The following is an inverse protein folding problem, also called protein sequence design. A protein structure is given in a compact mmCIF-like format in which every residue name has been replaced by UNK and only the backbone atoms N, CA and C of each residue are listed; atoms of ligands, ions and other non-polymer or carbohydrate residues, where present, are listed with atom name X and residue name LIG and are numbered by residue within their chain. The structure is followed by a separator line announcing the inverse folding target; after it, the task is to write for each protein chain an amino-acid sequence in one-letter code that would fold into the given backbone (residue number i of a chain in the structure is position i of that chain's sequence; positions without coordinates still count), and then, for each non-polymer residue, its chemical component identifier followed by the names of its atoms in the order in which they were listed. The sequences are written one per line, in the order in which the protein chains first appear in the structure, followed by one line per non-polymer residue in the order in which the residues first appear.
data_IF_092787068130
#
_entry.id   IF_092787068130
#
_cell.length_a   1.000
_cell.length_b   1.000
_cell.length_c   1.000
_cell.angle_alpha   90.00
_cell.angle_beta   90.00
_cell.angle_gamma   90.00
#
_symmetry.space_group_name_H-M   'P 1'
#
loop_
_entity.id
_entity.type
_entity.pdbx_description
1 polymer ?
#
# COMPACT_ATOMS: atom_id res chain seq x y z
N UNK A 1 34.69 41.18 -10.22
CA UNK A 1 34.89 40.40 -10.75
C UNK A 1 35.27 38.98 -10.18
N UNK A 2 34.48 38.17 -9.49
CA UNK A 2 34.71 37.15 -8.15
C UNK A 2 33.04 36.55 -7.94
N UNK A 3 32.86 35.79 -9.33
CA UNK A 3 31.40 35.12 -9.16
C UNK A 3 31.88 34.00 -7.56
N UNK A 4 30.66 34.21 -7.02
CA UNK A 4 30.39 33.47 -5.84
C UNK A 4 29.07 32.43 -6.70
N UNK A 5 29.55 31.37 -6.68
CA UNK A 5 28.36 30.44 -6.74
C UNK A 5 28.02 29.45 -5.63
N UNK A 6 26.62 30.06 -5.03
CA UNK A 6 26.11 29.19 -4.10
C UNK A 6 25.42 27.81 -4.91
N UNK A 7 26.30 27.20 -4.93
CA UNK A 7 25.98 25.60 -4.91
C UNK A 7 25.27 25.14 -3.78
N UNK A 8 24.01 25.83 -3.21
CA UNK A 8 23.24 25.70 -2.13
C UNK A 8 22.14 24.54 -2.19
N UNK A 9 22.01 23.62 -1.97
CA UNK A 9 21.93 22.41 -1.38
C UNK A 9 20.01 23.36 -0.86
N UNK A 10 18.78 22.62 -2.08
CA UNK A 10 17.94 22.90 -1.78
C UNK A 10 16.63 21.35 -1.69
N UNK A 11 16.59 20.47 -0.96
CA UNK A 11 16.13 19.60 -0.42
C UNK A 11 14.85 19.29 -1.53
N UNK A 12 14.82 18.27 -2.39
CA UNK A 12 13.64 17.45 -3.40
C UNK A 12 14.01 16.13 -3.01
N UNK A 13 13.40 15.72 -1.69
CA UNK A 13 13.49 14.70 -1.04
C UNK A 13 12.02 13.90 -0.66
N UNK A 14 11.23 14.74 -0.45
CA UNK A 14 9.94 14.18 0.53
C UNK A 14 8.06 14.78 -0.95
N UNK A 15 8.61 14.93 -2.14
CA UNK A 15 7.89 15.35 -2.67
C UNK A 15 7.31 13.95 -4.03
N UNK A 16 8.58 13.91 -4.15
CA UNK A 16 8.51 12.75 -5.57
C UNK A 16 7.69 11.51 -5.48
N UNK A 17 8.13 10.99 -4.31
CA UNK A 17 7.28 9.34 -3.95
C UNK A 17 5.77 9.65 -3.92
N UNK A 18 5.44 10.69 -3.18
CA UNK A 18 3.72 11.02 -3.10
C UNK A 18 2.89 11.01 -4.36
N UNK A 19 4.26 12.22 -5.31
CA UNK A 19 3.42 12.46 -6.54
C UNK A 19 3.58 10.88 -7.89
N UNK A 20 4.69 10.18 -7.41
CA UNK A 20 4.08 8.81 -8.47
C UNK A 20 3.98 7.53 -7.72
N UNK A 21 3.79 7.92 -6.30
CA UNK A 21 2.55 7.10 -5.61
C UNK A 21 1.31 7.43 -5.41
N UNK A 22 0.44 7.56 -6.26
CA UNK A 22 -0.82 7.65 -6.06
C UNK A 22 -2.28 6.55 -5.25
N UNK A 23 -2.44 7.14 -4.70
CA UNK A 23 -3.24 6.69 -3.19
C UNK A 23 -4.89 6.74 -3.33
N UNK A 24 -5.44 6.18 -3.59
CA UNK A 24 -7.23 5.87 -2.99
C UNK A 24 -7.40 4.96 -2.03
N UNK A 25 -8.01 6.06 -1.07
CA UNK A 25 -8.58 5.42 0.40
C UNK A 25 -9.73 4.83 -0.08
N UNK A 26 -9.89 3.88 0.47
CA UNK A 26 -11.17 2.68 0.32
C UNK A 26 -11.74 2.40 1.34
N UNK A 27 -12.41 3.59 1.91
CA UNK A 27 -13.03 3.14 3.26
C UNK A 27 -13.71 2.27 3.44
N UNK A 28 -14.08 1.70 4.81
CA UNK A 28 -14.71 0.26 5.53
C UNK A 28 -14.45 -0.84 4.78
N UNK A 29 -13.45 -0.69 3.86
CA UNK A 29 -13.16 -1.68 2.59
C UNK A 29 -13.64 -3.18 3.27
N UNK A 30 -14.36 -4.25 2.40
CA UNK A 30 -14.02 -5.34 2.99
C UNK A 30 -14.45 -6.34 1.25
N UNK A 31 -13.16 -7.79 1.72
CA UNK A 31 -12.70 -8.87 1.04
C UNK A 31 -14.24 -8.86 0.97
N UNK A 32 -14.51 -9.20 -0.07
CA UNK A 32 -15.97 -10.36 -0.81
C UNK A 32 -15.55 -11.28 -1.98
N UNK A 33 -16.46 -11.62 -2.42
CA UNK A 33 -16.28 -13.20 -3.82
C UNK A 33 -16.11 -12.43 -4.72
N UNK A 34 -16.44 -11.32 -5.25
CA UNK A 34 -16.15 -10.50 -6.49
C UNK A 34 -15.48 -9.69 -6.80
N UNK A 35 -15.10 -9.06 -5.46
CA UNK A 35 -13.35 -7.79 -5.48
C UNK A 35 -12.89 -7.63 -3.81
N UNK A 36 -12.72 -6.21 -3.96
CA UNK A 36 -12.68 -5.55 -2.79
C UNK A 36 -14.13 -4.71 -2.52
N UNK A 37 -15.23 -4.63 -1.59
CA UNK A 37 -16.40 -3.72 -1.66
C UNK A 37 -15.96 -2.78 -0.55
N UNK A 38 -16.23 -1.53 -0.76
CA UNK A 38 -16.06 0.12 0.01
C UNK A 38 -17.48 0.78 -0.39
N UNK A 39 -17.48 2.15 0.49
CA UNK A 39 -17.77 2.82 0.11
C UNK A 39 -17.24 4.36 -0.24
N UNK A 40 -18.11 4.81 -0.87
CA UNK A 40 -17.57 6.06 -1.48
C UNK A 40 -18.97 7.00 -1.03
N UNK A 41 -18.95 7.50 -0.22
CA UNK A 41 -20.12 8.37 0.03
C UNK A 41 -21.48 7.77 0.73
N UNK A 42 -22.58 7.60 0.45
CA UNK A 42 -23.59 6.91 0.76
C UNK A 42 -24.32 5.53 0.02
N UNK A 43 -22.97 5.69 -1.30
CA UNK A 43 -23.38 4.03 -2.31
C UNK A 43 -22.13 3.21 -2.10
N UNK A 44 -22.46 1.68 -2.26
CA UNK A 44 -21.34 0.79 -2.27
C UNK A 44 -20.60 0.61 -3.40
N UNK A 45 -19.35 0.97 -3.58
CA UNK A 45 -18.82 0.54 -5.14
C UNK A 45 -17.73 -0.67 -4.20
N UNK A 46 -17.46 -1.35 -5.83
CA UNK A 46 -16.83 -2.66 -5.84
C UNK A 46 -15.61 -2.31 -6.53
N UNK A 47 -14.56 -2.39 -6.21
CA UNK A 47 -13.20 -2.96 -6.95
C UNK A 47 -12.99 -4.49 -7.42
N UNK A 48 -13.42 -4.60 -8.78
CA UNK A 48 -12.99 -5.85 -9.18
C UNK A 48 -11.97 -6.70 -8.85
N UNK A 49 -11.79 -8.11 -8.97
CA UNK A 49 -10.42 -8.47 -8.95
C UNK A 49 -9.30 -8.56 -9.72
N UNK A 50 -9.79 -8.76 -11.24
CA UNK A 50 -9.46 -8.23 -12.76
C UNK A 50 -8.53 -7.32 -12.71
N UNK A 51 -8.73 -6.14 -11.44
CA UNK A 51 -8.59 -4.55 -12.30
C UNK A 51 -7.44 -4.68 -11.36
N UNK A 52 -7.17 -5.58 -10.28
CA UNK A 52 -5.90 -5.75 -9.41
C UNK A 52 -4.81 -6.01 -10.20
N UNK A 53 -3.47 -5.51 -9.90
CA UNK A 53 -2.48 -6.00 -10.24
C UNK A 53 -1.65 -6.69 -10.06
N UNK A 54 -1.35 -6.53 -8.49
CA UNK A 54 -0.64 -7.03 -7.17
C UNK A 54 -1.43 -6.42 -6.31
N UNK A 55 -0.99 -7.25 -4.83
CA UNK A 55 -1.10 -6.69 -3.89
C UNK A 55 -0.11 -6.73 -2.85
N UNK A 56 0.07 -5.45 -1.98
CA UNK A 56 1.14 -5.54 -0.46
C UNK A 56 0.52 -5.12 0.67
N UNK A 57 1.01 -5.42 1.74
CA UNK A 57 0.83 -5.75 2.98
C UNK A 57 2.11 -4.87 3.53
N UNK A 58 2.02 -4.29 4.77
CA UNK A 58 2.55 -3.09 5.48
C UNK A 58 2.18 -3.07 7.05
N UNK A 59 2.81 -3.35 7.98
CA UNK A 59 2.43 -2.68 9.61
C UNK A 59 2.92 -1.21 9.16
N UNK A 60 1.84 -0.24 9.66
CA UNK A 60 2.49 1.37 9.63
C UNK A 60 1.74 1.59 11.35
N UNK A 61 2.74 2.51 12.02
CA UNK A 61 2.91 3.34 12.40
C UNK A 61 4.15 2.86 13.87
N UNK A 62 3.95 3.39 15.47
CA UNK A 62 4.99 3.24 16.31
C UNK A 62 4.49 1.78 16.56
N UNK A 63 6.06 1.13 16.92
CA UNK A 63 5.68 -0.55 17.93
C UNK A 63 5.11 -0.27 19.64
N UNK A 64 5.03 0.88 19.65
CA UNK A 64 5.02 1.36 21.07
C UNK A 64 3.35 2.18 21.24
N UNK A 65 2.93 2.45 20.24
CA UNK A 65 2.16 3.24 19.78
C UNK A 65 0.82 2.67 19.25
N UNK A 66 -0.40 3.50 18.29
CA UNK A 66 -0.98 2.76 17.03
C UNK A 66 -0.75 2.28 16.32
N UNK A 67 -0.77 1.12 15.66
CA UNK A 67 -0.42 0.57 14.77
C UNK A 67 -1.87 0.13 13.95
N UNK A 68 -1.41 0.15 12.69
CA UNK A 68 -2.19 -0.72 11.78
C UNK A 68 -1.64 -1.45 10.71
N UNK A 69 -2.44 -2.61 10.09
CA UNK A 69 -2.29 -3.35 9.06
C UNK A 69 -2.60 -2.29 7.66
N UNK A 70 -1.79 -2.22 6.78
CA UNK A 70 -2.33 -0.96 5.43
C UNK A 70 -2.30 -2.66 4.19
N UNK A 71 -3.23 -2.35 3.44
CA UNK A 71 -2.97 -3.33 2.29
C UNK A 71 -3.27 -2.56 1.05
N UNK A 72 -2.28 -2.08 0.15
CA UNK A 72 -1.98 -1.38 -0.94
C UNK A 72 -2.59 -2.00 -2.18
N UNK A 73 -3.74 -2.30 -2.88
CA UNK A 73 -4.10 -3.09 -4.30
C UNK A 73 -3.26 -2.25 -5.50
N UNK A 74 -2.40 -2.70 -6.00
CA UNK A 74 -2.11 -1.73 -7.23
C UNK A 74 -2.91 -2.01 -8.20
N UNK A 75 -3.68 -0.96 -8.68
CA UNK A 75 -4.22 -1.03 -10.07
C UNK A 75 -4.30 -0.50 -11.03
N UNK A 76 -2.55 0.14 -10.89
CA UNK A 76 -2.61 0.71 -12.58
C UNK A 76 -0.83 1.33 -11.89
N UNK A 77 0.14 0.59 -13.39
CA UNK A 77 1.33 1.10 -13.06
C UNK A 77 2.26 1.45 -14.45
N UNK A 78 2.73 2.50 -14.35
CA UNK A 78 2.80 2.91 -15.87
C UNK A 78 4.00 3.75 -15.39
N UNK A 79 5.24 3.63 -16.32
CA UNK A 79 6.66 3.58 -16.41
C UNK A 79 7.25 4.08 -14.87
N UNK A 80 7.00 5.47 -14.62
CA UNK A 80 7.58 5.62 -12.82
C UNK A 80 6.72 5.98 -12.05
N UNK A 81 5.39 5.95 -12.24
CA UNK A 81 4.08 5.65 -11.41
C UNK A 81 3.44 5.21 -11.34
N UNK A 82 2.32 4.66 -10.22
CA UNK A 82 1.41 3.89 -9.36
C UNK A 82 0.53 4.14 -9.04
N UNK A 83 -0.56 3.42 -9.08
CA UNK A 83 -1.86 4.05 -8.77
C UNK A 83 -2.22 2.83 -7.67
N UNK A 84 -2.81 3.33 -6.65
CA UNK A 84 -2.72 2.01 -5.61
C UNK A 84 -4.35 2.19 -4.63
N UNK A 85 -4.80 1.29 -4.96
CA UNK A 85 -6.43 1.34 -3.74
C UNK A 85 -6.11 1.37 -2.68
N UNK A 86 -5.88 1.67 -1.82
CA UNK A 86 -5.56 1.28 0.20
C UNK A 86 -6.30 1.81 1.31
N UNK A 87 -6.52 0.40 2.01
CA UNK A 87 -7.28 0.00 2.83
C UNK A 87 -6.06 -0.60 3.91
N UNK A 88 -7.06 -0.22 5.26
CA UNK A 88 -6.21 -0.76 6.56
C UNK A 88 -7.48 -1.34 7.78
N UNK A 89 -6.07 -2.41 8.31
CA UNK A 89 -7.33 -3.54 9.19
C UNK A 89 -6.49 -3.43 10.79
N UNK A 90 -6.79 -3.46 11.60
CA UNK A 90 -6.60 -3.97 13.03
C UNK A 90 -5.45 -4.77 12.97
N UNK A 91 -4.69 -4.87 13.31
CA UNK A 91 -3.12 -5.86 13.94
C UNK A 91 -4.18 -7.24 14.16
N UNK A 92 -3.50 -8.49 13.93
CA UNK A 92 -3.74 -9.85 14.39
C UNK A 92 -4.89 -10.19 13.43
N UNK A 93 -5.50 -10.59 14.18
CA UNK A 93 -6.67 -11.92 13.05
C UNK A 93 -7.14 -11.48 12.33
N UNK A 94 -7.98 -10.32 12.21
CA UNK A 94 -8.69 -9.51 11.37
C UNK A 94 -7.54 -9.23 10.03
N UNK A 95 -6.76 -8.60 10.30
CA UNK A 95 -5.60 -8.35 9.24
C UNK A 95 -4.76 -9.48 8.86
N UNK A 96 -4.83 -10.82 9.30
CA UNK A 96 -4.68 -12.29 8.50
C UNK A 96 -5.50 -12.40 7.87
N UNK A 97 -6.60 -12.55 8.35
CA UNK A 97 -7.80 -13.35 8.02
C UNK A 97 -8.02 -12.40 6.10
N UNK A 98 -7.83 -11.24 6.23
CA UNK A 98 -7.92 -10.16 5.36
C UNK A 98 -6.77 -10.94 4.01
N UNK A 99 -5.51 -10.64 4.51
CA UNK A 99 -4.72 -11.07 3.47
C UNK A 99 -4.71 -12.53 2.92
N UNK A 100 -5.19 -13.71 3.93
CA UNK A 100 -5.35 -14.69 3.34
C UNK A 100 -6.69 -14.95 2.51
N UNK A 101 -7.28 -14.11 2.34
CA UNK A 101 -8.49 -13.88 1.30
C UNK A 101 -8.27 -13.30 0.10
N UNK A 102 -7.48 -11.98 0.44
CA UNK A 102 -6.68 -11.25 -0.89
C UNK A 102 -5.58 -12.50 -1.71
N UNK A 103 -5.07 -13.38 -0.76
CA UNK A 103 -3.64 -14.23 -1.44
C UNK A 103 -4.53 -15.40 -1.84
N UNK A 104 -6.03 -16.09 -1.62
CA UNK A 104 -6.95 -17.00 -1.94
C UNK A 104 -7.18 -16.11 -3.68
N UNK A 105 -7.57 -15.37 -3.61
CA UNK A 105 -8.01 -14.44 -4.82
C UNK A 105 -7.50 -13.84 -6.02
N UNK A 106 -5.99 -13.72 -5.52
CA UNK A 106 -4.85 -13.15 -6.30
C UNK A 106 -4.24 -13.85 -7.04
N UNK A 107 -3.93 -14.71 -5.87
CA UNK A 107 -2.64 -16.18 -6.12
C UNK A 107 -0.83 -15.33 -6.05
N UNK A 108 -0.13 -16.07 -5.52
CA UNK A 108 1.29 -15.82 -5.15
C UNK A 108 1.40 -15.50 -6.01
N UNK A 109 1.45 -15.19 -7.23
CA UNK A 109 2.29 -14.58 -8.48
C UNK A 109 1.97 -13.06 -8.34
N UNK A 110 0.43 -12.60 -7.71
CA UNK A 110 0.18 -10.70 -7.38
C UNK A 110 -0.02 -10.72 -5.99
N UNK A 111 0.66 -11.84 -5.02
CA UNK A 111 0.80 -10.78 -4.05
C UNK A 111 2.59 -11.08 -3.99
N UNK A 112 2.76 -9.70 -3.15
CA UNK A 112 3.79 -9.53 -2.65
C UNK A 112 4.39 -10.64 -1.51
N UNK A 113 5.23 -10.29 -0.97
CA UNK A 113 6.21 -11.36 -0.07
C UNK A 113 5.18 -11.03 1.04
N UNK A 114 5.59 -9.47 1.54
CA UNK A 114 4.53 -9.17 3.10
C UNK A 114 3.46 -9.44 3.25
N UNK A 115 2.54 -9.65 2.05
CA UNK A 115 1.37 -9.89 1.92
C UNK A 115 1.23 -10.96 2.14
N UNK A 116 2.12 -12.47 1.77
CA UNK A 116 2.12 -13.84 1.75
C UNK A 116 2.65 -14.12 3.52
N UNK A 117 3.02 -13.27 4.11
CA UNK A 117 4.13 -13.58 5.43
C UNK A 117 2.74 -13.64 6.30
N UNK A 118 1.93 -12.33 6.17
CA UNK A 118 1.20 -11.77 6.89
C UNK A 118 0.05 -13.13 6.73
N UNK A 119 -0.41 -13.56 5.39
CA UNK A 119 -1.28 -14.41 5.50
C UNK A 119 -0.94 -15.97 5.85
N UNK A 120 0.05 -16.05 6.41
CA UNK A 120 0.60 -17.53 6.78
C UNK A 120 0.93 -17.77 8.26
N UNK A 121 1.52 -15.92 8.88
CA UNK A 121 2.41 -15.84 10.32
C UNK A 121 1.46 -14.96 10.75
N UNK A 122 0.74 -13.97 10.36
CA UNK A 122 -0.22 -12.94 10.62
C UNK A 122 0.75 -12.01 10.75
N UNK A 123 1.99 -11.65 10.94
CA UNK A 123 2.81 -10.66 10.90
C UNK A 123 3.65 -10.11 9.42
N UNK A 124 3.48 -9.20 8.95
CA UNK A 124 3.63 -8.53 7.81
C UNK A 124 5.34 -8.61 7.72
N UNK A 125 6.56 -9.33 6.81
CA UNK A 125 7.76 -8.38 6.67
C UNK A 125 7.87 -7.65 6.66
N UNK A 126 7.22 -6.44 6.66
CA UNK A 126 7.55 -4.73 6.67
C UNK A 126 6.60 -3.76 7.36
N UNK A 127 7.78 -3.30 8.25
CA UNK A 127 7.00 -2.09 8.75
C UNK A 127 7.44 -0.69 8.58
N UNK A 128 6.78 0.16 8.83
CA UNK A 128 7.03 1.72 8.41
C UNK A 128 6.40 2.71 9.40
N UNK A 129 7.24 3.67 9.53
CA UNK A 129 6.62 4.88 10.74
C UNK A 129 5.69 5.32 10.46
N UNK A 130 5.92 5.29 9.07
CA UNK A 130 4.56 6.03 8.44
C UNK A 130 4.02 6.10 7.16
N UNK A 131 2.85 6.50 6.66
CA UNK A 131 2.51 6.57 4.98
C UNK A 131 3.15 6.74 3.77
N UNK A 132 4.24 7.88 4.39
CA UNK A 132 4.71 8.16 3.29
C UNK A 132 6.26 7.64 2.99
N UNK A 133 6.79 6.85 4.48
CA UNK A 133 7.77 5.79 4.08
C UNK A 133 7.37 4.43 3.60
N UNK A 134 5.97 3.97 3.82
CA UNK A 134 5.49 2.95 2.96
C UNK A 134 5.28 3.26 1.52
N UNK A 135 4.74 4.68 1.30
CA UNK A 135 5.40 4.32 -0.53
C UNK A 135 6.34 4.56 -1.08
N UNK A 136 7.39 5.43 -0.51
CA UNK A 136 8.83 5.43 -1.00
C UNK A 136 9.82 3.72 -1.02
N UNK A 137 8.99 2.69 0.42
CA UNK A 137 9.06 1.64 0.18
C UNK A 137 8.46 0.32 -1.03
N UNK A 138 7.27 0.78 -1.05
CA UNK A 138 6.45 0.21 -2.21
C UNK A 138 6.93 0.60 -3.34
N UNK A 139 7.36 1.66 -3.74
CA UNK A 139 7.88 2.24 -5.02
C UNK A 139 8.89 1.09 -5.14
N UNK A 140 10.37 1.18 -4.28
CA UNK A 140 11.35 0.73 -4.65
C UNK A 140 11.18 -1.07 -4.74
N UNK A 141 10.37 -1.28 -4.11
CA UNK A 141 9.93 -3.05 -4.34
C UNK A 141 8.81 -3.05 -5.61
N UNK A 142 8.29 -2.16 -6.59
CA UNK A 142 7.88 -2.31 -7.94
C UNK A 142 8.72 -2.52 -8.64
N UNK A 143 10.28 -1.55 -8.38
CA UNK A 143 11.31 -1.54 -9.07
C UNK A 143 11.23 0.03 -9.60
N UNK A 144 10.46 1.12 -9.10
CA UNK A 144 9.84 2.37 -9.60
C UNK A 144 10.76 3.21 -8.83
#
# INVERSE_FOLDING_TARGET
MGEFDPAGFGLGHGSDAAERYRVEVLPWAEVVADGVRFREGAEPRLLPWARILSALAAHVGEPEGVSTVVFDLVIERKDSDVLVCRFDADPGDAAQETARRLYAKLGRERCSRSLCELAADGVPSRSYVDLESLAAGSLEDLGL
#
